data_IF_799372524395
#
_entry.id   IF_799372524395
#
_cell.length_a   1.000
_cell.length_b   1.000
_cell.length_c   1.000
_cell.angle_alpha   90.00
_cell.angle_beta   90.00
_cell.angle_gamma   90.00
#
_symmetry.space_group_name_H-M   'P 1'
#
loop_
_entity.id
_entity.type
_entity.pdbx_description
1 polymer ?
#
# COMPACT_ATOMS: atom_id res chain seq x y z
N UNK A 1 11.23 36.89 -15.15
CA UNK A 1 10.52 35.97 -15.06
C UNK A 1 10.90 34.98 -14.67
N UNK A 2 10.51 34.77 -13.03
CA UNK A 2 10.77 33.64 -12.62
C UNK A 2 10.26 32.21 -13.71
N UNK A 3 11.64 31.44 -13.67
CA UNK A 3 11.62 29.98 -13.92
C UNK A 3 10.50 29.10 -13.97
N UNK A 4 9.68 28.93 -15.17
CA UNK A 4 8.47 28.12 -14.95
C UNK A 4 8.71 26.55 -14.45
N UNK A 5 7.96 26.46 -13.33
CA UNK A 5 7.94 25.18 -12.57
C UNK A 5 8.01 23.79 -13.79
N UNK A 6 9.28 22.87 -13.07
CA UNK A 6 9.27 21.76 -14.28
C UNK A 6 8.34 21.21 -13.83
N UNK A 7 7.74 20.83 -15.71
CA UNK A 7 6.74 19.22 -15.72
C UNK A 7 7.48 17.96 -15.33
N UNK A 8 6.56 17.70 -14.27
CA UNK A 8 6.87 16.58 -13.62
C UNK A 8 6.35 15.40 -14.26
N UNK A 9 7.02 13.72 -14.46
CA UNK A 9 6.59 13.16 -15.18
C UNK A 9 5.36 12.85 -14.03
N UNK A 10 5.50 12.81 -12.80
CA UNK A 10 3.89 12.12 -11.69
C UNK A 10 4.52 13.43 -10.83
N UNK A 11 3.70 13.89 -10.24
CA UNK A 11 3.28 14.88 -9.02
C UNK A 11 2.76 14.15 -7.70
N UNK A 12 4.00 13.43 -7.06
CA UNK A 12 3.24 12.69 -5.68
C UNK A 12 2.76 13.69 -4.78
N UNK A 13 3.63 14.98 -4.67
CA UNK A 13 3.67 16.09 -3.36
C UNK A 13 1.89 16.48 -4.07
N UNK A 14 1.54 17.01 -5.18
CA UNK A 14 0.33 17.21 -4.97
C UNK A 14 -1.30 16.41 -5.25
N UNK A 15 -0.87 14.71 -5.73
CA UNK A 15 -1.52 13.72 -5.26
C UNK A 15 -1.46 13.62 -3.86
N UNK A 16 -0.68 13.35 -2.82
CA UNK A 16 -0.64 13.46 -1.68
C UNK A 16 -1.60 14.25 -0.96
N UNK A 17 -1.12 16.36 -1.52
CA UNK A 17 -1.84 16.68 -0.43
C UNK A 17 -3.49 16.74 -0.55
N UNK A 18 -3.88 16.26 -1.51
CA UNK A 18 -5.55 16.14 -1.76
C UNK A 18 -6.18 15.06 -0.36
N UNK A 19 -5.25 13.76 -0.11
CA UNK A 19 -5.36 13.29 0.93
C UNK A 19 -4.96 13.15 2.46
N UNK A 20 -3.79 14.49 2.48
CA UNK A 20 -3.47 14.73 3.76
C UNK A 20 -4.06 14.72 5.08
N UNK A 21 -4.93 15.22 5.45
CA UNK A 21 -5.93 14.74 6.79
C UNK A 21 -6.03 13.35 6.69
N UNK A 22 -6.84 12.61 5.62
CA UNK A 22 -6.78 10.91 6.07
C UNK A 22 -5.96 10.67 6.35
N UNK A 23 -4.83 10.65 5.46
CA UNK A 23 -2.92 9.58 5.97
C UNK A 23 -2.79 10.10 7.35
N UNK A 24 -3.25 11.28 7.66
CA UNK A 24 -2.41 11.93 9.12
C UNK A 24 -3.07 11.61 10.13
N UNK A 25 -4.60 10.88 10.00
CA UNK A 25 -5.41 10.37 10.82
C UNK A 25 -5.04 8.90 10.68
N UNK A 26 -5.09 8.15 9.66
CA UNK A 26 -4.47 6.82 9.82
C UNK A 26 -2.92 6.88 10.10
N UNK A 27 -1.91 7.51 9.92
CA UNK A 27 -0.76 7.29 10.39
C UNK A 27 -1.01 7.56 12.59
N UNK A 28 -1.57 8.64 12.80
CA UNK A 28 -2.10 8.51 14.08
C UNK A 28 -2.48 7.43 15.02
N UNK A 29 -3.39 7.26 14.24
CA UNK A 29 -4.42 5.80 14.95
C UNK A 29 -2.97 4.54 15.29
N UNK A 30 -2.60 4.45 13.82
CA UNK A 30 -1.19 3.40 14.09
C UNK A 30 -0.10 3.32 14.64
N UNK A 31 0.19 5.20 15.17
CA UNK A 31 1.79 5.42 16.34
C UNK A 31 0.75 4.87 17.76
N UNK A 32 -0.63 5.42 18.08
CA UNK A 32 -1.56 5.11 19.13
C UNK A 32 -1.36 4.22 19.54
N UNK A 33 -1.60 3.35 18.58
CA UNK A 33 -1.95 1.77 18.74
C UNK A 33 -0.35 0.92 19.43
N UNK A 34 1.14 1.16 18.48
CA UNK A 34 1.69 0.81 18.31
C UNK A 34 1.76 -0.54 17.64
N UNK A 35 0.80 -0.72 16.80
CA UNK A 35 -0.06 -2.10 15.88
C UNK A 35 0.91 -1.58 14.25
N UNK A 36 2.99 -1.55 14.20
CA UNK A 36 3.48 -1.58 13.27
C UNK A 36 3.87 -2.81 12.39
N UNK A 37 3.47 -4.28 12.69
CA UNK A 37 3.80 -4.84 12.05
C UNK A 37 2.43 -6.02 12.41
N UNK A 38 1.87 -6.41 11.36
CA UNK A 38 0.96 -6.83 10.98
C UNK A 38 -0.74 -6.70 11.61
N UNK A 39 -0.79 -5.12 11.50
CA UNK A 39 -1.64 -4.69 12.73
C UNK A 39 -3.23 -4.74 12.27
N UNK A 40 -4.29 -4.19 12.75
CA UNK A 40 -5.58 -3.91 12.06
C UNK A 40 -5.61 -3.17 10.78
N UNK A 41 -4.93 -2.12 10.70
CA UNK A 41 -4.82 -1.73 9.42
C UNK A 41 -4.59 -3.18 7.88
N UNK A 42 -3.74 -3.67 8.46
CA UNK A 42 -3.01 -4.42 7.22
C UNK A 42 -4.57 -5.23 7.23
N UNK A 43 -5.10 -5.90 7.80
CA UNK A 43 -6.29 -6.82 7.85
C UNK A 43 -7.41 -6.19 6.85
N UNK A 44 -7.71 -5.16 7.34
CA UNK A 44 -9.11 -4.28 6.94
C UNK A 44 -8.41 -3.72 5.22
N UNK A 45 -7.26 -3.52 4.99
CA UNK A 45 -6.97 -3.33 3.60
C UNK A 45 -6.71 -4.53 2.84
N UNK A 46 -6.37 -5.88 3.15
CA UNK A 46 -6.57 -7.19 2.88
C UNK A 46 -8.08 -7.43 2.48
N UNK A 47 -9.01 -7.03 3.21
CA UNK A 47 -10.47 -7.21 3.06
C UNK A 47 -11.30 -6.47 2.24
N UNK A 48 -10.16 -5.10 2.16
CA UNK A 48 -11.06 -3.92 1.25
C UNK A 48 -10.27 -4.38 -0.27
N UNK A 49 -9.37 -4.74 -0.20
CA UNK A 49 -8.77 -5.34 -1.62
C UNK A 49 -9.49 -6.20 -1.92
N UNK A 50 -9.97 -7.49 -1.38
CA UNK A 50 -10.44 -9.07 -1.71
C UNK A 50 -11.38 -8.36 -2.29
N UNK A 51 -12.44 -7.66 -1.67
CA UNK A 51 -13.93 -7.25 -2.18
C UNK A 51 -13.99 -6.30 -3.28
N UNK A 52 -12.82 -5.20 -3.58
CA UNK A 52 -12.42 -4.36 -4.88
C UNK A 52 -12.07 -5.27 -6.04
N UNK A 53 -11.06 -6.42 -5.86
CA UNK A 53 -10.77 -7.50 -6.59
C UNK A 53 -11.51 -8.81 -6.86
N UNK A 54 -13.37 -8.35 -6.39
CA UNK A 54 -14.46 -9.27 -6.86
C UNK A 54 -14.22 -10.58 -5.69
N UNK A 55 -14.27 -9.87 -4.76
CA UNK A 55 -14.08 -11.28 -3.46
C UNK A 55 -13.08 -12.45 -3.71
N UNK A 56 -11.91 -11.97 -3.86
CA UNK A 56 -10.28 -12.77 -3.73
C UNK A 56 -9.89 -12.89 -2.62
N UNK A 57 -9.15 -13.84 -2.38
CA UNK A 57 -8.22 -13.63 -1.26
C UNK A 57 -7.07 -12.87 -1.24
N UNK A 58 -6.71 -12.13 -0.24
CA UNK A 58 -6.16 -11.31 -0.31
C UNK A 58 -4.69 -11.46 0.51
N UNK A 59 -3.17 -12.16 0.22
CA UNK A 59 -2.03 -11.72 1.53
C UNK A 59 -1.54 -10.95 1.17
N UNK A 60 -1.52 -9.50 1.68
CA UNK A 60 -0.09 -8.94 2.16
C UNK A 60 1.19 -9.20 1.89
N UNK A 61 2.07 -8.49 1.36
CA UNK A 61 3.50 -8.70 1.29
C UNK A 61 4.44 -7.61 0.88
N UNK A 62 5.20 -7.82 1.30
CA UNK A 62 6.40 -6.04 1.31
C UNK A 62 6.25 -5.17 0.06
N UNK A 63 6.61 -5.92 -1.30
CA UNK A 63 6.75 -5.91 -2.88
C UNK A 63 5.95 -6.46 -3.82
N UNK A 64 5.97 -6.03 -5.25
CA UNK A 64 5.46 -6.75 -5.78
C UNK A 64 6.34 -8.00 -6.48
N UNK A 65 7.55 -7.60 -6.15
CA UNK A 65 8.89 -9.04 -6.24
C UNK A 65 8.34 -10.51 -5.13
N UNK A 66 8.27 -9.64 -4.02
CA UNK A 66 8.20 -11.05 -2.80
C UNK A 66 7.04 -11.43 -3.37
N UNK A 67 6.00 -10.79 -3.92
CA UNK A 67 4.50 -11.31 -4.83
C UNK A 67 4.74 -12.55 -5.23
N UNK A 68 5.00 -12.03 -6.05
CA UNK A 68 5.85 -12.93 -7.58
C UNK A 68 6.60 -14.24 -6.97
N UNK A 69 7.39 -13.96 -6.03
CA UNK A 69 8.22 -15.02 -5.75
C UNK A 69 7.88 -15.92 -4.59
N UNK A 70 6.55 -15.39 -3.83
CA UNK A 70 5.94 -16.19 -2.79
C UNK A 70 4.71 -16.92 -3.71
N UNK A 71 4.53 -16.18 -4.76
CA UNK A 71 3.21 -17.23 -5.49
C UNK A 71 4.16 -18.26 -6.45
N UNK A 72 5.61 -17.98 -6.62
CA UNK A 72 5.47 -19.36 -7.67
C UNK A 72 6.56 -20.16 -6.51
N UNK A 73 7.09 -20.14 -5.40
CA UNK A 73 7.34 -20.90 -4.34
C UNK A 73 6.50 -21.98 -4.21
N UNK A 74 5.03 -21.41 -3.73
CA UNK A 74 3.81 -22.14 -3.01
C UNK A 74 3.51 -23.32 -4.14
N UNK A 75 3.92 -22.92 -5.59
CA UNK A 75 3.56 -24.19 -6.34
C UNK A 75 4.33 -25.22 -6.30
N UNK A 76 5.51 -25.37 -5.57
CA UNK A 76 6.78 -26.36 -5.31
C UNK A 76 7.39 -26.97 -6.56
N UNK A 77 7.78 -26.00 -7.33
CA UNK A 77 8.41 -25.84 -8.95
C UNK A 77 9.57 -26.91 -8.62
N UNK A 78 10.41 -27.48 -9.44
CA UNK A 78 11.93 -28.25 -8.77
C UNK A 78 12.75 -26.95 -9.83
N UNK A 79 14.22 -27.26 -9.00
CA UNK A 79 15.16 -26.13 -9.49
C UNK A 79 15.39 -26.31 -10.93
#
# INVERSE_FOLDING_TARGET
MPPASPILLLDLAAEHAAYQGELDAAWQETLHAGAFIQGPAVGAFAAELGAHLGGTHVVPCANGTDALTLALLSLGLPP
#
